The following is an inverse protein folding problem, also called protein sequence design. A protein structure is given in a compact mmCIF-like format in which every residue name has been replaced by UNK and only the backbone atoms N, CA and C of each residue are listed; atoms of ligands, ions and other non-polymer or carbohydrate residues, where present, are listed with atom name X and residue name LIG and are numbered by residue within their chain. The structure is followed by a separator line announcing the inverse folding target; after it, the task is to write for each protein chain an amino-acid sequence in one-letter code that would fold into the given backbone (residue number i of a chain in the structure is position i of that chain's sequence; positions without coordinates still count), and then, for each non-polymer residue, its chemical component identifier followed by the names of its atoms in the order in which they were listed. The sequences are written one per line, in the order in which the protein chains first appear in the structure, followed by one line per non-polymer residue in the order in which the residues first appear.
data_IF_003064549619
#
_entry.id   IF_003064549619
#
_cell.length_a   1.000
_cell.length_b   1.000
_cell.length_c   1.000
_cell.angle_alpha   90.00
_cell.angle_beta   90.00
_cell.angle_gamma   90.00
#
_symmetry.space_group_name_H-M   'P 1'
#
loop_
_entity.id
_entity.type
_entity.pdbx_description
1 polymer ?
#
# COMPACT_ATOMS: atom_id res chain seq x y z
N UNK A 1 -55.54 43.37 -8.57
CA UNK A 1 -55.23 42.49 -9.73
C UNK A 1 -55.44 41.17 -9.04
N UNK A 2 -56.35 40.43 -9.21
CA UNK A 2 -56.92 39.69 -10.74
C UNK A 2 -55.97 38.83 -11.21
N UNK A 3 -56.00 37.43 -11.36
CA UNK A 3 -57.15 36.62 -11.57
C UNK A 3 -56.76 35.31 -11.18
N UNK A 4 -57.21 34.26 -10.53
CA UNK A 4 -57.54 32.93 -10.79
C UNK A 4 -58.20 32.50 -12.47
N UNK A 5 -58.03 32.13 -13.47
CA UNK A 5 -58.77 31.76 -14.01
C UNK A 5 -58.74 30.33 -15.08
N UNK A 6 -59.16 29.37 -15.04
CA UNK A 6 -59.16 28.23 -16.26
C UNK A 6 -59.08 28.51 -17.57
N UNK A 7 -58.37 27.81 -18.64
CA UNK A 7 -58.91 28.22 -19.86
C UNK A 7 -58.64 26.93 -20.35
N UNK A 8 -60.19 26.26 -21.10
CA UNK A 8 -60.45 25.06 -21.59
C UNK A 8 -59.67 24.90 -22.60
N UNK A 9 -59.56 22.99 -22.97
CA UNK A 9 -59.15 22.32 -24.02
C UNK A 9 -60.33 22.80 -25.61
N UNK A 10 -59.44 22.53 -26.66
CA UNK A 10 -59.52 22.07 -27.90
C UNK A 10 -58.75 22.36 -29.15
N UNK A 11 -58.16 21.37 -29.37
CA UNK A 11 -57.31 21.46 -30.57
C UNK A 11 -56.99 19.95 -31.08
N UNK A 12 -57.70 19.22 -31.95
CA UNK A 12 -58.04 18.11 -32.22
C UNK A 12 -56.82 17.02 -32.41
N UNK A 13 -56.83 15.85 -31.64
CA UNK A 13 -56.77 15.00 -32.11
C UNK A 13 -56.57 14.76 -34.19
N UNK A 14 -55.76 14.87 -34.73
CA UNK A 14 -55.85 13.88 -35.80
C UNK A 14 -54.89 12.88 -36.09
N UNK A 15 -55.37 11.92 -36.45
CA UNK A 15 -54.93 10.36 -36.30
C UNK A 15 -53.87 10.61 -37.51
N UNK A 16 -52.68 10.46 -37.45
CA UNK A 16 -52.04 9.69 -38.68
C UNK A 16 -51.52 8.25 -38.80
N UNK A 17 -51.21 7.82 -39.63
CA UNK A 17 -51.43 6.37 -40.03
C UNK A 17 -50.33 5.69 -39.80
N UNK A 18 -50.27 4.36 -38.74
CA UNK A 18 -49.23 3.92 -38.16
C UNK A 18 -48.29 3.02 -39.02
N UNK A 19 -48.20 3.84 -40.15
CA UNK A 19 -47.02 2.93 -41.28
C UNK A 19 -45.70 3.62 -41.41
N UNK A 20 -45.52 4.81 -40.46
CA UNK A 20 -44.07 5.66 -40.67
C UNK A 20 -43.62 5.62 -39.21
N UNK A 21 -43.75 5.24 -38.31
CA UNK A 21 -43.11 4.82 -36.93
C UNK A 21 -42.83 3.74 -36.82
N UNK A 22 -42.72 2.94 -37.16
CA UNK A 22 -41.92 2.04 -37.48
C UNK A 22 -40.36 1.94 -38.25
N UNK A 23 -40.17 2.62 -39.23
CA UNK A 23 -39.15 2.78 -39.73
C UNK A 23 -38.16 3.71 -39.15
N UNK A 24 -38.91 4.44 -38.52
CA UNK A 24 -38.26 5.57 -37.76
C UNK A 24 -36.92 4.99 -36.58
N UNK A 25 -38.41 3.97 -36.02
CA UNK A 25 -37.68 3.61 -34.45
C UNK A 25 -36.62 2.26 -34.81
N UNK A 26 -36.73 1.80 -36.00
CA UNK A 26 -35.38 0.61 -36.39
C UNK A 26 -34.42 1.34 -36.97
N UNK A 27 -34.11 2.25 -37.34
CA UNK A 27 -33.42 3.26 -37.75
C UNK A 27 -32.82 3.93 -36.65
N UNK A 28 -33.31 4.90 -35.59
CA UNK A 28 -32.75 4.92 -34.38
C UNK A 28 -32.36 3.84 -33.26
N UNK A 29 -32.98 2.72 -33.71
CA UNK A 29 -32.44 1.30 -32.57
C UNK A 29 -31.05 0.83 -33.18
N UNK A 30 -31.01 1.13 -34.59
CA UNK A 30 -29.67 0.23 -35.35
C UNK A 30 -28.74 1.82 -35.03
N UNK A 31 -28.66 2.78 -35.13
CA UNK A 31 -27.70 3.79 -34.75
C UNK A 31 -27.44 3.84 -33.90
N UNK A 32 -28.37 3.11 -32.19
CA UNK A 32 -27.63 3.28 -30.89
C UNK A 32 -27.35 2.06 -30.80
N UNK A 33 -27.64 0.67 -31.35
CA UNK A 33 -26.39 -0.29 -31.41
C UNK A 33 -25.40 -0.03 -32.41
N UNK A 34 -25.05 0.57 -33.41
CA UNK A 34 -24.53 0.95 -33.70
C UNK A 34 -22.90 1.85 -32.93
N UNK A 35 -23.86 2.81 -32.37
CA UNK A 35 -23.21 3.27 -31.04
C UNK A 35 -22.77 2.57 -30.08
N UNK A 36 -23.34 2.53 -29.41
CA UNK A 36 -23.06 0.98 -28.36
C UNK A 36 -22.11 0.19 -28.92
N UNK A 37 -22.39 -0.55 -30.05
CA UNK A 37 -21.21 -1.50 -30.41
C UNK A 37 -19.74 -0.62 -31.10
N UNK A 38 -19.39 0.64 -31.77
CA UNK A 38 -18.94 1.40 -31.59
C UNK A 38 -18.00 2.11 -30.88
N UNK A 39 -18.77 2.37 -29.80
CA UNK A 39 -18.57 2.63 -28.45
C UNK A 39 -17.98 1.31 -27.59
N UNK A 40 -18.36 -0.11 -27.60
CA UNK A 40 -17.92 -1.07 -27.04
C UNK A 40 -15.98 -1.69 -27.69
N UNK A 41 -16.08 -1.69 -29.35
CA UNK A 41 -15.38 -1.65 -29.76
C UNK A 41 -14.19 -0.60 -29.38
N UNK A 42 -14.47 0.91 -29.42
CA UNK A 42 -13.46 2.10 -28.76
C UNK A 42 -13.00 1.23 -27.16
N UNK A 43 -14.07 0.98 -26.87
CA UNK A 43 -13.72 0.91 -25.44
C UNK A 43 -13.14 -0.60 -25.10
N UNK A 44 -12.71 -1.06 -26.54
CA UNK A 44 -11.99 -2.86 -26.73
C UNK A 44 -10.73 -2.31 -26.85
N UNK A 45 -10.28 -1.42 -27.93
CA UNK A 45 -8.87 -1.47 -28.60
C UNK A 45 -7.51 -1.20 -27.72
N UNK A 46 -7.80 -0.88 -26.51
CA UNK A 46 -6.83 -1.83 -25.18
C UNK A 46 -6.97 -3.17 -25.14
N UNK A 47 -6.40 -3.72 -25.73
CA UNK A 47 -6.69 -5.32 -26.01
C UNK A 47 -5.88 -5.40 -23.85
N UNK A 48 -6.53 -6.20 -23.21
CA UNK A 48 -6.18 -6.51 -22.28
C UNK A 48 -4.51 -7.17 -22.09
N UNK A 49 -3.52 -6.01 -21.49
CA UNK A 49 -2.04 -6.10 -21.33
C UNK A 49 -2.30 -7.37 -20.38
N UNK A 50 -1.54 -8.56 -20.71
CA UNK A 50 -1.16 -9.61 -20.45
C UNK A 50 0.04 -9.79 -19.39
N UNK A 51 0.46 -10.93 -18.87
CA UNK A 51 1.59 -10.99 -18.03
C UNK A 51 2.36 -11.21 -18.84
N UNK A 52 1.92 -11.89 -20.07
CA UNK A 52 2.77 -12.36 -21.52
C UNK A 52 3.42 -11.14 -22.17
N UNK A 53 2.14 -10.28 -22.19
CA UNK A 53 2.74 -8.75 -22.90
C UNK A 53 3.75 -8.50 -22.29
N UNK A 54 3.44 -8.14 -21.04
CA UNK A 54 4.46 -6.99 -20.25
C UNK A 54 6.08 -7.89 -20.09
N UNK A 55 6.17 -9.31 -20.44
CA UNK A 55 7.55 -10.27 -19.78
C UNK A 55 8.05 -10.19 -21.56
N UNK A 56 7.51 -10.25 -22.56
CA UNK A 56 7.83 -10.17 -24.18
C UNK A 56 8.02 -8.78 -24.23
N UNK A 57 7.20 -7.60 -24.23
CA UNK A 57 7.80 -6.06 -23.90
C UNK A 57 8.98 -6.28 -22.68
N UNK A 58 8.95 -6.09 -22.07
CA UNK A 58 10.37 -5.75 -20.78
C UNK A 58 11.22 -7.06 -21.94
N UNK A 59 11.13 -8.05 -22.08
CA UNK A 59 12.49 -8.77 -23.02
C UNK A 59 12.73 -8.06 -23.95
N UNK A 60 13.60 -7.59 -24.77
CA UNK A 60 14.47 -7.43 -25.71
C UNK A 60 15.71 -8.45 -25.20
N UNK A 61 16.01 -8.86 -26.40
CA UNK A 61 17.33 -9.74 -26.13
C UNK A 61 18.43 -8.91 -25.14
N UNK A 62 18.73 -8.22 -24.74
CA UNK A 62 19.42 -7.12 -23.88
C UNK A 62 19.51 -7.64 -22.77
N UNK A 63 19.41 -8.04 -21.89
CA UNK A 63 19.66 -8.70 -20.38
C UNK A 63 20.81 -9.57 -20.64
N UNK A 64 21.98 -8.96 -20.13
CA UNK A 64 23.20 -9.70 -19.33
C UNK A 64 23.10 -10.39 -18.28
N UNK A 65 22.99 -11.53 -17.85
CA UNK A 65 22.74 -12.56 -16.98
C UNK A 65 23.24 -12.11 -15.92
N UNK A 66 24.14 -10.89 -15.71
CA UNK A 66 24.53 -10.28 -14.53
C UNK A 66 23.53 -9.42 -13.74
N UNK A 67 22.79 -9.04 -14.11
CA UNK A 67 21.50 -8.27 -14.40
C UNK A 67 20.15 -8.41 -13.52
N UNK A 68 19.75 -9.55 -14.31
CA UNK A 68 18.79 -10.59 -13.74
C UNK A 68 19.45 -11.73 -12.49
N UNK A 69 18.39 -11.56 -11.78
CA UNK A 69 18.94 -13.04 -10.88
C UNK A 69 18.13 -14.01 -11.46
N UNK A 70 18.53 -15.07 -11.04
CA UNK A 70 17.95 -16.26 -11.18
C UNK A 70 16.58 -16.09 -11.17
N UNK A 71 15.48 -17.28 -12.09
CA UNK A 71 14.17 -17.56 -11.33
C UNK A 71 13.83 -18.42 -10.47
N UNK A 72 13.55 -17.94 -9.59
CA UNK A 72 13.19 -18.62 -8.18
C UNK A 72 11.86 -19.63 -8.78
N UNK A 73 12.07 -21.05 -9.29
CA UNK A 73 11.18 -22.16 -9.66
C UNK A 73 10.87 -23.12 -8.57
N UNK A 74 10.10 -23.39 -8.42
CA UNK A 74 9.27 -24.86 -7.36
C UNK A 74 9.41 -23.87 -5.85
N UNK A 75 9.77 -22.89 -5.72
CA UNK A 75 9.66 -21.97 -4.52
C UNK A 75 9.00 -22.77 -3.33
N UNK A 76 7.57 -23.03 -3.91
CA UNK A 76 6.32 -23.56 -2.88
C UNK A 76 7.13 -25.28 -2.00
N UNK A 77 7.76 -25.44 -3.01
CA UNK A 77 8.51 -27.19 -2.99
C UNK A 77 9.68 -27.40 -1.90
N UNK A 78 10.78 -26.20 -2.50
CA UNK A 78 11.70 -25.76 -1.83
C UNK A 78 11.45 -25.55 -0.40
N UNK A 79 10.58 -24.46 -0.32
CA UNK A 79 10.29 -24.13 1.39
C UNK A 79 9.38 -25.14 1.88
N UNK A 80 8.80 -26.33 1.43
CA UNK A 80 7.96 -27.47 1.97
C UNK A 80 8.77 -28.25 2.33
N UNK A 81 9.73 -28.62 1.56
CA UNK A 81 11.20 -29.40 1.78
C UNK A 81 11.68 -29.04 3.11
N UNK A 82 12.03 -27.75 2.77
CA UNK A 82 13.16 -26.70 3.89
C UNK A 82 12.93 -27.04 5.62
N UNK A 83 11.10 -26.63 5.67
CA UNK A 83 10.37 -26.49 6.32
C UNK A 83 10.11 -27.85 7.03
N UNK A 84 10.14 -29.50 6.27
CA UNK A 84 10.31 -30.39 6.97
C UNK A 84 11.64 -30.96 7.00
N UNK A 85 13.03 -30.34 7.02
CA UNK A 85 14.06 -30.43 7.62
C UNK A 85 14.58 -29.78 8.43
N UNK A 86 13.92 -28.91 8.89
CA UNK A 86 13.54 -27.72 10.03
C UNK A 86 12.43 -27.70 11.12
N UNK A 87 12.10 -28.94 12.09
CA UNK A 87 10.80 -28.91 12.19
C UNK A 87 10.65 -27.84 13.81
N UNK A 88 11.60 -27.34 14.03
CA UNK A 88 12.00 -26.44 15.09
C UNK A 88 10.74 -24.79 14.38
N UNK A 89 11.17 -24.91 13.27
CA UNK A 89 10.40 -24.10 12.27
C UNK A 89 8.98 -24.18 11.68
N UNK A 90 8.60 -25.49 11.89
CA UNK A 90 7.18 -26.19 11.46
C UNK A 90 6.17 -25.39 12.46
N UNK A 91 6.74 -25.75 13.86
CA UNK A 91 5.81 -25.34 14.74
C UNK A 91 4.38 -25.18 15.00
N UNK A 92 3.41 -25.09 16.05
CA UNK A 92 2.41 -24.69 15.75
C UNK A 92 2.17 -23.02 15.53
N UNK A 93 1.43 -22.29 14.84
CA UNK A 93 1.96 -21.02 14.28
C UNK A 93 2.83 -20.67 13.82
N UNK A 94 3.11 -21.10 12.35
CA UNK A 94 4.42 -21.08 11.63
C UNK A 94 4.01 -20.27 10.18
N UNK A 95 2.36 -20.87 10.10
CA UNK A 95 1.83 -19.89 9.46
C UNK A 95 1.20 -17.97 9.71
N UNK A 96 1.45 -17.56 10.64
CA UNK A 96 1.08 -16.63 11.30
C UNK A 96 2.97 -16.09 11.58
N UNK A 97 4.21 -16.73 11.27
CA UNK A 97 5.21 -15.85 11.27
C UNK A 97 5.10 -14.52 10.25
N UNK A 98 5.35 -13.48 10.87
CA UNK A 98 5.53 -12.16 10.38
C UNK A 98 7.06 -11.70 10.64
N UNK A 99 7.55 -11.58 8.86
CA UNK A 99 8.96 -10.68 9.20
C UNK A 99 8.79 -9.35 8.96
N UNK A 100 9.09 -8.20 9.81
CA UNK A 100 8.38 -7.05 9.53
C UNK A 100 9.98 -6.69 8.61
N UNK A 101 9.59 -5.88 7.33
CA UNK A 101 11.09 -5.63 6.56
C UNK A 101 11.20 -3.96 6.74
N UNK A 102 12.56 -3.15 6.88
CA UNK A 102 12.22 -2.11 6.64
C UNK A 102 13.82 -1.46 6.30
N UNK A 103 14.31 -0.31 6.12
CA UNK A 103 15.14 0.02 5.75
C UNK A 103 15.51 1.64 5.27
N UNK A 104 16.92 2.03 5.29
CA UNK A 104 17.32 3.13 4.38
C UNK A 104 18.45 3.06 3.73
N UNK A 105 18.69 4.25 3.26
CA UNK A 105 19.78 4.23 2.28
C UNK A 105 21.06 4.36 3.29
N UNK A 106 22.49 3.74 3.04
CA UNK A 106 23.70 3.41 3.64
C UNK A 106 24.17 4.43 4.21
N UNK A 107 24.03 6.01 3.49
CA UNK A 107 24.85 6.94 3.62
C UNK A 107 24.03 7.65 5.09
N UNK A 108 25.05 8.33 5.77
CA UNK A 108 24.16 9.94 6.49
C UNK A 108 23.33 10.19 5.90
N UNK A 109 21.81 10.94 7.05
CA UNK A 109 20.63 11.38 6.41
C UNK A 109 21.66 12.73 6.44
N UNK A 110 21.14 13.76 5.09
CA UNK A 110 21.47 15.23 4.62
C UNK A 110 20.54 16.10 5.39
N UNK A 111 19.30 15.33 5.91
CA UNK A 111 18.59 16.09 6.94
C UNK A 111 19.31 16.08 8.24
N UNK A 112 19.56 17.57 9.02
CA UNK A 112 20.38 17.09 10.40
C UNK A 112 19.57 17.21 11.31
N UNK A 113 18.21 16.44 11.21
CA UNK A 113 17.52 15.78 12.17
C UNK A 113 17.72 14.11 11.78
N UNK A 114 17.93 13.56 10.50
CA UNK A 114 17.03 12.63 9.77
C UNK A 114 17.49 11.12 10.38
N UNK A 115 18.73 10.55 11.16
CA UNK A 115 19.37 9.74 11.48
C UNK A 115 18.56 9.95 12.59
N UNK A 116 18.62 10.75 13.40
CA UNK A 116 17.76 10.78 14.87
C UNK A 116 16.41 9.98 14.77
N UNK A 117 15.51 10.80 13.83
CA UNK A 117 14.36 9.86 13.54
C UNK A 117 14.21 9.12 13.12
N UNK A 118 15.43 8.01 12.30
CA UNK A 118 15.65 6.61 11.45
C UNK A 118 15.69 5.88 12.37
N UNK A 119 16.46 6.11 13.21
CA UNK A 119 16.46 5.46 14.87
C UNK A 119 15.40 5.51 15.40
N UNK A 120 14.54 6.29 16.00
CA UNK A 120 13.26 6.67 16.94
C UNK A 120 12.28 5.82 16.08
N UNK A 121 12.15 6.06 14.58
CA UNK A 121 11.58 5.09 13.97
C UNK A 121 12.07 3.71 13.40
N UNK A 122 13.02 3.15 13.57
CA UNK A 122 13.23 1.73 14.20
C UNK A 122 13.19 1.22 15.21
N UNK A 123 13.53 1.80 16.30
CA UNK A 123 12.63 1.52 17.67
C UNK A 123 11.14 1.15 18.03
N UNK A 124 10.61 2.03 17.05
CA UNK A 124 9.37 1.73 17.46
C UNK A 124 8.74 0.69 16.48
N UNK A 125 9.08 0.30 14.88
CA UNK A 125 8.93 -1.18 14.84
C UNK A 125 10.09 -2.54 15.65
N UNK A 126 10.83 -2.39 16.09
CA UNK A 126 11.40 -3.04 16.91
C UNK A 126 10.62 -3.17 18.52
N UNK A 127 9.85 -2.26 18.76
CA UNK A 127 8.89 -2.43 20.00
C UNK A 127 7.63 -2.80 20.15
N UNK A 128 7.03 -3.11 18.28
CA UNK A 128 6.20 -3.81 18.28
C UNK A 128 6.79 -5.26 17.78
N UNK A 129 7.38 -5.57 16.96
CA UNK A 129 8.14 -6.64 16.78
C UNK A 129 8.43 -7.56 17.92
N UNK A 130 8.46 -6.64 18.90
CA UNK A 130 8.97 -7.70 20.35
C UNK A 130 7.74 -7.60 21.20
N UNK A 131 6.42 -6.90 20.93
CA UNK A 131 5.51 -7.35 21.54
C UNK A 131 4.53 -8.54 20.77
N UNK A 132 5.11 -8.76 19.91
CA UNK A 132 3.95 -9.50 18.94
C UNK A 132 4.96 -10.81 18.26
N UNK A 133 6.08 -10.70 19.04
CA UNK A 133 6.61 -12.17 18.43
C UNK A 133 7.32 -11.84 17.00
N UNK A 134 7.83 -10.90 16.15
CA UNK A 134 7.67 -11.06 15.09
C UNK A 134 9.07 -10.69 14.80
N UNK A 135 10.03 -11.15 13.89
CA UNK A 135 11.31 -10.82 13.40
C UNK A 135 11.40 -9.34 12.44
N UNK A 136 11.95 -8.60 12.62
CA UNK A 136 12.45 -7.66 12.21
C UNK A 136 13.53 -7.70 11.42
N UNK A 137 14.05 -7.45 10.21
CA UNK A 137 15.32 -6.61 9.49
C UNK A 137 15.19 -5.70 8.72
N UNK A 138 16.81 -4.90 8.92
CA UNK A 138 16.59 -3.19 8.53
C UNK A 138 17.44 -3.36 7.57
N UNK A 139 17.24 -3.33 6.35
CA UNK A 139 17.91 -2.79 4.97
C UNK A 139 18.86 -1.22 5.05
N UNK A 140 20.17 -1.60 5.20
CA UNK A 140 21.25 -0.58 4.79
C UNK A 140 21.79 0.03 3.98
N UNK A 141 21.48 -1.58 2.87
CA UNK A 141 22.17 -1.76 1.43
C UNK A 141 21.43 -2.01 0.27
N UNK A 142 22.07 -1.52 -0.69
CA UNK A 142 21.51 -1.68 -1.85
C UNK A 142 22.06 -2.75 -2.56
N UNK A 143 20.58 -3.87 -2.60
CA UNK A 143 20.79 -4.96 -3.32
C UNK A 143 21.03 -4.96 -5.18
N UNK A 144 20.71 -3.86 -5.35
CA UNK A 144 21.07 -3.87 -6.90
C UNK A 144 20.99 -1.96 -7.22
N UNK A 145 22.28 -1.85 -8.43
CA UNK A 145 22.76 -0.58 -7.99
C UNK A 145 21.76 0.53 -8.54
N UNK A 146 20.84 -0.29 -9.99
CA UNK A 146 20.25 0.51 -10.55
C UNK A 146 18.94 0.96 -9.90
N UNK A 147 18.64 -0.11 -8.80
CA UNK A 147 17.15 0.10 -8.04
C UNK A 147 17.47 0.78 -6.75
N UNK A 148 17.83 2.11 -6.43
CA UNK A 148 17.64 2.91 -5.63
C UNK A 148 16.69 3.66 -4.77
N UNK A 149 16.67 4.18 -3.99
CA UNK A 149 15.60 5.16 -3.31
C UNK A 149 14.14 4.27 -3.36
N UNK A 150 13.44 4.47 -3.47
CA UNK A 150 11.76 4.00 -3.92
C UNK A 150 11.50 2.56 -3.93
N UNK A 151 12.36 2.23 -5.12
CA UNK A 151 12.96 0.85 -5.81
C UNK A 151 13.55 0.13 -4.92
N UNK A 152 14.29 0.41 -4.17
CA UNK A 152 15.03 -0.56 -2.78
C UNK A 152 14.66 -1.66 -2.48
N UNK A 153 13.31 -1.39 -2.04
CA UNK A 153 12.18 -2.52 -1.29
C UNK A 153 11.85 -3.83 -2.36
N UNK A 154 12.02 -3.60 -3.43
CA UNK A 154 11.84 -4.74 -4.50
C UNK A 154 13.03 -5.79 -4.17
N UNK A 155 14.31 -5.56 -4.40
CA UNK A 155 15.15 -6.86 -4.25
C UNK A 155 15.43 -7.08 -2.52
N UNK A 156 15.22 -6.41 -1.81
CA UNK A 156 15.11 -6.86 -0.27
C UNK A 156 14.02 -7.38 -0.05
N UNK A 157 12.85 -7.23 -0.78
CA UNK A 157 11.78 -8.51 -0.53
C UNK A 157 11.39 -9.88 -0.87
N UNK A 158 12.64 -9.36 -2.03
CA UNK A 158 13.20 -10.86 -2.71
C UNK A 158 13.73 -11.73 -2.01
N UNK A 159 14.74 -11.30 -1.31
CA UNK A 159 16.03 -11.50 -0.66
C UNK A 159 15.61 -12.36 0.86
N UNK A 160 15.01 -11.27 1.62
CA UNK A 160 14.07 -11.59 2.90
C UNK A 160 13.41 -12.66 2.68
N UNK A 161 12.54 -13.02 1.69
CA UNK A 161 11.94 -14.27 0.98
C UNK A 161 13.00 -15.65 1.09
N UNK A 162 13.85 -15.11 0.23
CA UNK A 162 14.65 -16.66 0.12
C UNK A 162 15.41 -16.76 1.29
N UNK A 163 15.66 -15.75 1.93
CA UNK A 163 16.76 -16.00 3.19
C UNK A 163 16.21 -16.41 4.36
N UNK A 164 14.80 -16.10 4.09
CA UNK A 164 13.74 -16.62 5.53
C UNK A 164 12.55 -17.52 5.42
N UNK A 165 12.87 -18.80 4.62
CA UNK A 165 11.91 -20.09 3.89
C UNK A 165 10.87 -20.54 5.32
N UNK A 166 11.39 -20.30 6.67
CA UNK A 166 10.43 -20.10 7.59
C UNK A 166 9.56 -19.31 7.94
N UNK A 167 9.28 -17.69 6.96
CA UNK A 167 8.31 -17.02 7.24
C UNK A 167 7.53 -17.11 6.46
N UNK A 168 6.41 -16.72 6.81
CA UNK A 168 5.12 -16.88 6.25
C UNK A 168 4.67 -15.82 5.63
N UNK A 169 4.77 -14.48 6.04
CA UNK A 169 4.50 -13.55 5.65
C UNK A 169 5.83 -12.41 5.84
N UNK A 170 5.57 -11.62 4.68
CA UNK A 170 6.88 -10.79 4.76
C UNK A 170 5.81 -9.24 4.95
N UNK A 171 6.32 -8.37 5.94
CA UNK A 171 5.52 -6.97 6.14
C UNK A 171 6.70 -6.12 5.65
N UNK A 172 7.05 -5.22 4.37
CA UNK A 172 7.50 -4.20 3.98
C UNK A 172 6.96 -2.79 4.87
N UNK A 173 7.36 -2.20 5.42
CA UNK A 173 7.66 -1.07 6.49
C UNK A 173 8.07 0.01 6.13
N UNK A 174 8.13 1.11 5.03
CA UNK A 174 8.66 2.43 4.62
C UNK A 174 8.96 2.80 6.12
N UNK A 175 10.39 3.35 6.08
CA UNK A 175 11.09 4.24 7.00
C UNK A 175 10.24 5.32 8.36
N UNK A 176 9.69 5.81 7.13
CA UNK A 176 8.64 7.17 7.69
C UNK A 176 7.43 6.57 8.14
N UNK A 177 7.19 5.49 8.22
CA UNK A 177 5.85 5.04 8.90
C UNK A 177 6.09 4.36 10.19
N UNK A 178 4.82 4.48 11.26
CA UNK A 178 5.12 4.49 12.53
C UNK A 178 3.79 3.45 12.50
N UNK A 179 3.87 2.28 13.85
CA UNK A 179 2.71 1.86 14.27
C UNK A 179 2.17 2.44 15.40
N UNK A 180 1.33 3.08 15.38
CA UNK A 180 1.02 3.63 16.54
C UNK A 180 -0.31 3.14 16.87
N UNK A 181 -1.05 2.17 16.84
CA UNK A 181 -1.70 1.50 17.76
C UNK A 181 -0.63 -0.54 18.08
N UNK A 182 0.09 -0.10 19.27
CA UNK A 182 0.96 -1.09 19.76
C UNK A 182 -0.09 -2.72 19.98
N UNK A 183 -0.96 -2.31 20.02
CA UNK A 183 -1.91 -3.74 20.81
C UNK A 183 -2.67 -4.54 19.53
N UNK A 184 -2.53 -3.53 18.42
CA UNK A 184 -3.47 -4.40 16.94
C UNK A 184 -2.71 -5.74 16.42
N UNK A 185 -3.11 -6.30 16.01
CA UNK A 185 -2.85 -7.14 15.16
C UNK A 185 -3.44 -7.60 13.97
N UNK A 186 -2.37 -7.90 12.77
CA UNK A 186 -2.94 -8.03 11.23
C UNK A 186 -4.01 -9.45 11.40
N UNK A 187 -5.42 -9.11 10.86
CA UNK A 187 -6.07 -10.46 11.11
C UNK A 187 -5.50 -11.62 10.02
N UNK A 188 -4.82 -12.14 9.82
CA UNK A 188 -3.75 -12.36 8.69
C UNK A 188 -4.76 -13.80 8.42
N UNK A 189 -5.98 -14.49 9.18
CA UNK A 189 -6.64 -15.41 8.40
C UNK A 189 -7.06 -14.60 7.57
N UNK A 190 -8.04 -12.97 7.88
CA UNK A 190 -8.69 -12.97 6.80
C UNK A 190 -8.29 -12.58 5.57
N UNK A 191 -6.97 -13.06 5.55
CA UNK A 191 -6.05 -12.80 3.75
C UNK A 191 -5.51 -14.13 4.04
N UNK A 192 -6.00 -15.25 4.10
CA UNK A 192 -5.37 -17.16 3.66
C UNK A 192 -6.13 -17.02 2.12
N UNK A 193 -6.53 -16.79 1.82
CA UNK A 193 -6.28 -16.82 0.71
C UNK A 193 -6.17 -16.02 -0.82
N UNK A 194 -5.12 -15.36 0.01
CA UNK A 194 -4.61 -14.32 -0.73
C UNK A 194 -3.15 -14.22 -0.23
N UNK A 195 -1.90 -13.50 -1.46
CA UNK A 195 -0.83 -13.43 -1.50
C UNK A 195 0.15 -12.42 -1.33
N UNK A 196 -0.86 -11.01 -1.32
CA UNK A 196 -0.60 -9.60 -1.27
C UNK A 196 -1.24 -8.88 -0.44
N UNK A 197 -1.24 -8.02 0.51
CA UNK A 197 -1.80 -7.16 1.06
C UNK A 197 -1.62 -6.04 0.76
N UNK A 198 -2.17 -4.64 0.48
CA UNK A 198 -1.99 -3.68 0.23
C UNK A 198 -3.13 -2.49 1.04
N UNK A 199 -2.87 -1.71 1.56
CA UNK A 199 -3.41 -0.33 1.49
C UNK A 199 -4.13 0.21 0.26
N UNK A 200 -5.88 0.62 0.26
CA UNK A 200 -6.15 1.14 -0.98
C UNK A 200 -7.68 1.37 -1.09
N UNK A 201 -8.28 2.12 -1.76
CA UNK A 201 -9.55 2.42 -2.15
C UNK A 201 -10.10 2.31 -3.45
N UNK A 202 -10.86 1.24 -3.52
CA UNK A 202 -11.48 0.39 -4.44
C UNK A 202 -11.93 1.88 -5.28
N UNK A 203 -12.86 2.98 -4.97
CA UNK A 203 -12.86 3.78 -5.80
C UNK A 203 -12.10 4.60 -6.75
N UNK A 204 -10.65 4.67 -5.82
CA UNK A 204 -9.78 5.55 -6.09
C UNK A 204 -9.01 4.88 -7.87
N UNK A 205 -8.89 3.12 -7.55
CA UNK A 205 -8.49 2.45 -8.43
C UNK A 205 -9.24 2.43 -9.04
N UNK A 206 -10.24 2.51 -9.29
CA UNK A 206 -11.36 2.35 -10.42
C UNK A 206 -11.15 3.36 -11.68
N UNK A 207 -10.83 4.63 -10.57
CA UNK A 207 -10.73 6.02 -11.62
C UNK A 207 -8.81 6.02 -12.00
N UNK A 208 -8.48 4.60 -11.27
CA UNK A 208 -7.10 4.52 -12.16
C UNK A 208 -6.09 5.89 -11.28
N UNK A 209 -6.72 6.35 -10.01
CA UNK A 209 -5.86 7.25 -9.32
C UNK A 209 -4.67 6.86 -8.77
N UNK A 210 -3.56 7.20 -8.99
CA UNK A 210 -2.01 7.06 -7.93
C UNK A 210 -2.02 7.04 -6.84
N UNK A 211 -3.16 7.39 -5.93
CA UNK A 211 -3.40 7.58 -4.49
C UNK A 211 -4.19 6.40 -3.96
N UNK A 212 -4.59 5.66 -5.47
CA UNK A 212 -5.88 4.39 -4.99
C UNK A 212 -5.05 3.46 -4.16
N UNK A 213 -3.82 3.18 -4.22
CA UNK A 213 -3.59 1.87 -3.32
C UNK A 213 -1.75 2.58 -2.86
N UNK A 214 -1.45 2.72 -1.67
CA UNK A 214 0.04 2.41 -1.19
C UNK A 214 0.80 1.17 -0.62
N UNK A 215 2.04 1.87 -1.30
CA UNK A 215 3.24 0.45 -1.60
C UNK A 215 4.21 0.70 -0.55
N UNK A 216 3.91 1.82 1.08
CA UNK A 216 4.84 2.29 1.76
C UNK A 216 4.74 0.61 3.08
N UNK A 217 3.43 0.07 2.85
CA UNK A 217 3.13 -1.07 3.72
C UNK A 217 2.56 -1.90 2.86
N UNK A 218 3.46 -2.77 3.00
CA UNK A 218 3.27 -4.16 2.08
C UNK A 218 2.99 -5.67 2.94
N UNK A 219 1.71 -6.08 2.77
CA UNK A 219 1.68 -7.59 3.42
C UNK A 219 2.16 -8.60 2.33
N UNK A 220 3.49 -9.46 2.11
CA UNK A 220 3.75 -10.40 1.08
C UNK A 220 3.80 -12.36 1.61
N UNK A 221 3.26 -12.78 0.84
CA UNK A 221 2.88 -14.08 1.52
C UNK A 221 4.56 -15.09 0.53
N UNK A 222 5.14 -15.56 1.57
CA UNK A 222 6.53 -16.10 1.03
C UNK A 222 5.93 -17.25 0.22
N UNK A 223 5.97 -17.27 -0.85
CA UNK A 223 5.28 -18.48 -2.26
C UNK A 223 6.13 -17.69 -3.42
N UNK A 224 5.48 -18.83 -4.18
CA UNK A 224 6.10 -18.91 -5.41
C UNK A 224 5.38 -17.49 -6.05
N UNK A 225 3.86 -17.36 -6.21
CA UNK A 225 3.65 -16.67 -6.86
C UNK A 225 4.12 -15.46 -6.27
N UNK A 226 4.48 -15.30 -5.47
CA UNK A 226 4.61 -13.94 -4.50
C UNK A 226 6.50 -13.37 -5.57
N UNK A 227 7.36 -14.80 -5.32
CA UNK A 227 8.31 -14.73 -6.27
C UNK A 227 8.18 -14.26 -7.68
N UNK A 228 7.28 -15.22 -8.14
CA UNK A 228 7.02 -14.29 -9.71
C UNK A 228 6.63 -12.46 -9.66
N UNK A 229 6.11 -12.64 -8.66
CA UNK A 229 5.07 -11.20 -8.92
C UNK A 229 5.69 -10.03 -8.33
N UNK A 230 7.20 -10.30 -7.94
CA UNK A 230 8.18 -9.28 -7.30
C UNK A 230 9.40 -9.34 -8.49
N UNK A 231 9.77 -10.66 -9.38
CA UNK A 231 10.04 -10.11 -10.36
C UNK A 231 9.39 -9.68 -11.75
N UNK A 232 8.42 -9.25 -11.65
CA UNK A 232 7.13 -8.86 -12.61
C UNK A 232 7.49 -7.34 -12.05
N UNK A 233 7.52 -6.95 -10.58
CA UNK A 233 7.27 -5.72 -10.29
C UNK A 233 8.86 -4.92 -10.55
N UNK A 234 9.71 -6.26 -9.89
CA UNK A 234 11.09 -5.09 -10.18
C UNK A 234 11.65 -5.35 -12.41
N UNK A 235 11.20 -5.73 -13.24
CA UNK A 235 11.07 -5.82 -14.48
C UNK A 235 10.26 -3.84 -14.56
N UNK A 236 9.24 -3.58 -13.94
CA UNK A 236 8.71 -2.23 -13.77
C UNK A 236 10.17 -1.39 -13.39
N UNK A 237 10.74 -1.48 -13.08
CA UNK A 237 12.01 -0.84 -12.15
C UNK A 237 12.76 0.11 -13.27
N UNK A 238 13.83 0.94 -12.63
CA UNK A 238 14.80 1.71 -13.28
C UNK A 238 15.59 1.08 -14.25
N UNK A 239 16.16 -0.69 -13.62
CA UNK A 239 17.26 -1.71 -14.17
C UNK A 239 16.35 -2.11 -15.61
N UNK A 240 15.06 -1.72 -16.13
CA UNK A 240 14.82 -2.17 -17.12
C UNK A 240 15.56 -1.48 -18.63
N UNK A 241 15.71 -2.50 -19.63
CA UNK A 241 16.31 -1.65 -20.63
C UNK A 241 15.54 -0.69 -21.24
N UNK A 242 14.08 -0.86 -21.41
CA UNK A 242 13.49 0.50 -21.74
C UNK A 242 12.25 1.17 -21.33
N UNK A 243 13.19 1.35 -19.93
CA UNK A 243 12.47 2.16 -19.03
C UNK A 243 11.58 3.56 -19.25
N UNK A 244 12.09 4.09 -20.41
CA UNK A 244 11.26 5.23 -20.89
C UNK A 244 10.14 4.80 -21.59
N UNK A 245 10.06 4.06 -22.26
CA UNK A 245 8.45 3.07 -23.05
C UNK A 245 7.71 2.65 -21.58
N UNK A 246 7.91 2.02 -20.60
CA UNK A 246 7.80 1.74 -19.34
C UNK A 246 6.91 3.31 -18.59
N UNK A 247 7.83 4.32 -18.43
CA UNK A 247 7.03 5.56 -17.74
C UNK A 247 5.77 5.77 -18.90
N UNK A 248 6.35 6.79 -20.06
CA UNK A 248 5.00 6.39 -21.70
C UNK A 248 3.50 5.81 -21.18
N UNK A 249 4.28 4.40 -20.42
CA UNK A 249 2.95 3.20 -20.82
C UNK A 249 1.83 3.37 -19.52
N UNK A 250 2.87 3.54 -18.14
CA UNK A 250 2.18 3.78 -17.06
C UNK A 250 1.57 4.69 -16.71
N UNK A 251 1.98 6.54 -17.35
CA UNK A 251 1.47 7.77 -17.03
C UNK A 251 0.17 7.29 -18.50
N UNK A 252 0.41 6.80 -19.45
CA UNK A 252 -1.10 7.19 -19.77
C UNK A 252 -2.19 6.08 -19.31
N UNK A 253 -2.08 5.45 -18.36
CA UNK A 253 -2.92 4.69 -18.15
C UNK A 253 -3.47 5.21 -16.34
N UNK A 254 -2.33 5.32 -15.55
CA UNK A 254 -2.19 5.81 -14.35
C UNK A 254 -2.57 7.38 -14.05
N UNK A 255 -3.46 7.91 -13.19
CA UNK A 255 -3.55 9.52 -13.56
C UNK A 255 -3.11 9.88 -12.01
N UNK A 256 -3.44 11.41 -11.78
CA UNK A 256 -2.73 12.04 -10.84
C UNK A 256 -1.47 11.51 -9.97
N UNK A 257 -0.51 11.67 -11.23
CA UNK A 257 0.96 11.40 -10.42
C UNK A 257 1.66 12.44 -10.05
N UNK A 258 2.36 12.50 -9.07
CA UNK A 258 2.56 13.40 -8.57
C UNK A 258 4.22 14.09 -9.54
N UNK A 259 5.21 13.11 -9.70
CA UNK A 259 5.83 13.50 -10.87
C UNK A 259 5.89 12.55 -11.88
N UNK A 260 4.98 12.50 -13.13
CA UNK A 260 5.06 11.67 -14.02
C UNK A 260 6.38 11.63 -15.07
N UNK A 261 7.62 12.46 -14.77
CA UNK A 261 8.75 11.95 -15.56
C UNK A 261 9.38 10.84 -14.87
N UNK A 262 9.20 10.34 -13.84
CA UNK A 262 9.65 9.37 -13.02
C UNK A 262 8.62 8.40 -12.80
N UNK A 263 8.94 6.67 -13.02
CA UNK A 263 8.06 5.48 -12.73
C UNK A 263 8.71 5.36 -11.30
N UNK A 264 7.89 5.43 -10.33
CA UNK A 264 7.57 5.05 -9.13
C UNK A 264 7.09 3.74 -8.60
N UNK A 265 7.54 2.71 -7.96
CA UNK A 265 6.90 1.94 -6.96
C UNK A 265 5.54 1.16 -7.15
N UNK A 266 5.22 2.80 -6.70
CA UNK A 266 3.30 2.50 -5.97
C UNK A 266 2.84 2.72 -7.41
N UNK A 267 3.06 3.58 -8.62
CA UNK A 267 2.54 3.40 -9.90
C UNK A 267 2.43 2.43 -10.90
N UNK A 268 3.73 2.04 -10.76
CA UNK A 268 4.07 0.91 -11.24
C UNK A 268 2.78 -0.44 -10.80
N UNK A 269 3.03 -0.62 -9.36
CA UNK A 269 2.03 -1.42 -8.64
C UNK A 269 0.94 -1.36 -9.09
N UNK A 270 0.12 0.09 -9.35
CA UNK A 270 -1.18 0.19 -9.20
C UNK A 270 -1.62 -0.38 -10.37
N UNK A 271 -0.37 0.30 -11.65
CA UNK A 271 -0.74 -0.36 -13.33
C UNK A 271 -0.66 -2.10 -13.37
N UNK A 272 -0.17 -2.30 -12.50
CA UNK A 272 -0.25 -4.03 -12.40
C UNK A 272 -1.21 -4.59 -11.99
N UNK A 273 -1.76 -4.18 -10.91
CA UNK A 273 -3.55 -4.21 -10.09
C UNK A 273 -4.62 -3.68 -11.31
N UNK A 274 -4.33 -2.85 -12.07
CA UNK A 274 -5.09 -2.79 -13.16
C UNK A 274 -4.75 -2.88 -14.74
N UNK A 275 -3.95 -3.66 -14.66
CA UNK A 275 -3.75 -4.79 -16.22
C UNK A 275 -3.56 -6.22 -16.34
N UNK A 276 -2.94 -6.82 -14.73
CA UNK A 276 -2.94 -8.10 -14.88
C UNK A 276 -4.19 -8.88 -15.29
N UNK A 277 -3.82 -10.16 -15.70
CA UNK A 277 -5.04 -10.96 -15.74
C UNK A 277 -5.69 -11.28 -14.35
N UNK A 278 -7.18 -12.29 -14.23
CA UNK A 278 -7.79 -12.31 -12.96
C UNK A 278 -7.15 -13.35 -12.11
N UNK A 279 -6.39 -13.91 -12.76
CA UNK A 279 -5.59 -14.82 -11.68
C UNK A 279 -4.37 -14.49 -11.12
N UNK A 280 -3.90 -12.66 -11.15
CA UNK A 280 -2.77 -12.62 -10.90
C UNK A 280 -3.82 -11.52 -9.37
N UNK A 281 -4.81 -10.65 -10.29
CA UNK A 281 -5.26 -9.96 -9.08
C UNK A 281 -6.51 -10.46 -8.45
N UNK A 282 -6.65 -11.90 -8.43
CA UNK A 282 -7.35 -13.03 -7.26
C UNK A 282 -6.45 -12.94 -6.31
N UNK A 283 -5.43 -12.67 -6.12
CA UNK A 283 -4.43 -13.18 -4.83
C UNK A 283 -3.92 -11.74 -4.20
N UNK A 284 -4.16 -10.64 -5.12
CA UNK A 284 -4.29 -9.15 -4.27
C UNK A 284 -5.32 -8.52 -3.55
N UNK A 285 -5.61 -8.11 -2.17
CA UNK A 285 -6.22 -8.02 -1.25
C UNK A 285 -5.94 -6.66 -1.52
N UNK A 286 -6.75 -5.45 -1.70
CA UNK A 286 -6.69 -4.19 -1.27
C UNK A 286 -7.58 -3.92 0.45
N UNK A 287 -6.80 -3.77 1.17
CA UNK A 287 -7.30 -3.46 2.80
C UNK A 287 -7.50 -1.91 2.49
N UNK A 288 -9.16 -1.67 3.51
CA UNK A 288 -9.53 -0.30 3.56
C UNK A 288 -10.53 -0.78 4.77
N UNK A 289 -10.63 -1.53 5.59
CA UNK A 289 -11.68 -2.24 6.59
C UNK A 289 -10.29 -1.18 8.29
N UNK A 290 -9.42 -1.00 8.03
CA UNK A 290 -8.60 -0.48 9.29
C UNK A 290 -7.37 0.69 7.97
N UNK A 291 -6.53 0.89 8.98
CA UNK A 291 -5.37 1.91 8.14
C UNK A 291 -4.16 1.07 8.62
N UNK A 292 -3.97 0.07 7.45
CA UNK A 292 -2.92 -0.66 7.15
C UNK A 292 -1.60 0.52 6.85
N UNK A 293 -2.44 1.19 5.80
CA UNK A 293 -1.50 2.68 5.54
C UNK A 293 -2.53 4.22 6.34
N UNK A 294 -2.05 5.02 7.15
CA UNK A 294 -2.80 6.08 7.20
C UNK A 294 -2.11 7.27 7.16
N UNK A 295 -2.92 7.52 6.12
CA UNK A 295 -2.09 9.49 5.58
C UNK A 295 -2.23 10.06 7.25
N UNK A 296 -0.86 10.50 7.66
CA UNK A 296 -0.46 11.29 8.84
C UNK A 296 -1.28 12.21 8.79
N UNK A 297 -1.65 13.11 7.30
CA UNK A 297 -2.49 14.29 7.74
C UNK A 297 -3.74 14.33 7.96
N UNK A 298 -4.60 13.30 7.88
CA UNK A 298 -5.80 12.85 7.93
C UNK A 298 -6.03 11.96 9.59
N UNK A 299 -4.51 11.42 9.99
CA UNK A 299 -5.24 10.26 11.26
C UNK A 299 -4.04 10.84 12.71
N UNK A 300 -3.50 12.29 12.62
CA UNK A 300 -2.35 12.62 13.75
C UNK A 300 -3.51 13.31 14.67
N UNK A 301 -4.28 13.70 13.90
CA UNK A 301 -5.74 14.17 14.84
C UNK A 301 -6.47 13.28 15.69
N UNK A 302 -6.14 11.58 15.44
CA UNK A 302 -6.67 10.98 16.22
C UNK A 302 -6.05 10.37 17.15
N UNK A 303 -4.92 10.37 17.34
CA UNK A 303 -3.72 10.08 18.13
C UNK A 303 -4.20 11.00 19.66
N UNK A 304 -5.18 10.62 20.74
CA UNK A 304 -5.37 11.23 21.39
C UNK A 304 -5.18 10.24 22.84
N UNK A 305 -4.41 10.97 24.12
CA UNK A 305 -4.48 9.91 24.82
C UNK A 305 -5.63 9.73 25.79
N UNK A 306 -5.16 8.66 26.30
CA UNK A 306 -6.18 8.26 27.33
C UNK A 306 -7.51 7.92 26.69
N UNK A 307 -8.23 7.99 24.92
CA UNK A 307 -9.28 7.31 24.82
C UNK A 307 -8.82 6.34 24.01
N UNK A 308 -9.34 5.17 24.09
CA UNK A 308 -8.97 3.97 23.38
C UNK A 308 -10.00 4.17 21.84
N UNK A 309 -9.33 5.00 21.28
CA UNK A 309 -10.30 6.28 19.86
C UNK A 309 -10.54 7.20 20.19
N UNK A 310 -10.56 8.11 19.25
CA UNK A 310 -10.76 9.65 19.86
C UNK A 310 -12.15 10.10 20.27
N UNK A 311 -12.72 11.52 20.88
CA UNK A 311 -13.81 11.73 21.32
C UNK A 311 -14.83 11.63 20.13
N UNK A 312 -14.59 10.96 19.02
CA UNK A 312 -15.65 10.40 17.68
C UNK A 312 -16.17 9.24 17.40
N UNK A 313 -15.45 9.08 18.72
CA UNK A 313 -15.23 6.72 18.55
C UNK A 313 -14.59 6.14 17.42
N UNK A 314 -13.70 6.82 17.13
CA UNK A 314 -12.75 6.48 15.87
C UNK A 314 -11.28 5.34 16.56
N UNK A 315 -11.42 4.54 15.78
CA UNK A 315 -10.08 3.62 16.21
C UNK A 315 -9.08 3.91 16.27
N UNK A 316 -8.07 3.99 17.02
CA UNK A 316 -6.70 4.06 16.92
C UNK A 316 -6.22 4.22 15.49
N UNK A 317 -5.39 4.77 14.43
CA UNK A 317 -5.12 4.12 13.41
C UNK A 317 -3.68 2.83 13.65
N UNK A 318 -3.80 2.01 13.03
CA UNK A 318 -2.76 0.76 13.70
C UNK A 318 -1.46 1.39 12.63
N UNK A 319 -1.49 2.33 11.35
CA UNK A 319 -0.32 2.87 11.18
C UNK A 319 -0.33 4.18 10.85
N UNK A 320 0.73 4.99 11.19
CA UNK A 320 0.44 6.33 10.56
C UNK A 320 1.55 6.53 9.95
N UNK A 321 1.32 7.18 8.82
CA UNK A 321 2.66 7.01 7.62
C UNK A 321 2.63 8.17 7.16
N UNK A 322 4.03 8.95 7.52
CA UNK A 322 4.15 10.22 7.28
C UNK A 322 4.81 10.67 5.01
N UNK A 323 3.96 10.38 4.55
CA UNK A 323 4.11 10.03 2.84
C UNK A 323 5.06 11.64 2.54
N UNK A 324 6.01 11.64 2.26
CA UNK A 324 6.20 13.03 1.52
C UNK A 324 7.09 13.90 2.64
N UNK A 325 7.33 13.40 3.89
CA UNK A 325 7.75 14.19 4.80
C UNK A 325 9.45 13.82 4.33
N UNK A 326 9.99 12.78 4.21
CA UNK A 326 11.20 12.59 3.87
C UNK A 326 12.13 12.71 4.86
N UNK A 327 12.30 12.24 6.36
CA UNK A 327 12.99 13.28 7.36
C UNK A 327 14.36 12.78 7.24
N UNK A 328 15.01 11.61 6.39
CA UNK A 328 16.38 11.58 5.91
C UNK A 328 16.97 12.97 4.46
N UNK A 329 15.96 13.11 4.12
CA UNK A 329 16.74 14.07 2.60
C UNK A 329 15.96 15.63 3.56
N UNK A 330 15.33 15.69 4.11
CA UNK A 330 14.84 17.01 4.97
C UNK A 330 14.26 17.78 3.94
N UNK A 331 14.02 17.16 2.66
CA UNK A 331 13.14 17.74 1.40
C UNK A 331 11.84 17.22 1.67
N UNK A 332 11.26 17.42 2.55
CA UNK A 332 9.47 17.37 2.95
C UNK A 332 8.95 17.96 1.25
N UNK A 333 7.50 17.29 1.06
CA UNK A 333 6.63 18.17 0.09
C UNK A 333 6.38 19.46 0.54
N UNK A 334 6.66 20.43 -0.11
CA UNK A 334 6.85 21.98 -0.14
C UNK A 334 5.10 21.94 0.12
N UNK A 335 4.19 21.53 0.23
CA UNK A 335 2.54 21.52 0.93
C UNK A 335 2.60 21.23 2.51
N UNK A 336 3.72 20.45 2.71
CA UNK A 336 4.03 20.54 4.40
C UNK A 336 4.13 21.77 5.16
N UNK A 337 3.76 22.41 5.95
CA UNK A 337 4.15 24.15 6.60
C UNK A 337 4.93 23.54 7.28
N UNK A 338 6.22 23.99 6.83
CA UNK A 338 7.38 24.88 8.29
C UNK A 338 7.34 23.17 8.67
N UNK A 339 7.74 23.13 10.11
CA UNK A 339 8.22 21.87 11.06
C UNK A 339 6.87 20.56 11.30
N UNK A 340 5.83 20.91 10.75
CA UNK A 340 4.68 19.91 10.97
C UNK A 340 4.88 19.00 10.14
N UNK A 341 5.74 18.22 9.53
CA UNK A 341 6.81 16.44 9.44
C UNK A 341 6.96 15.93 10.95
N UNK A 342 7.94 17.27 11.17
CA UNK A 342 9.00 16.72 12.65
C UNK A 342 8.05 16.59 13.88
N UNK A 343 7.10 17.81 14.02
CA UNK A 343 6.49 17.68 15.29
C UNK A 343 5.24 16.43 15.23
N UNK A 344 4.90 16.14 13.72
CA UNK A 344 3.54 15.12 13.41
C UNK A 344 4.43 14.08 13.85
N UNK A 345 6.26 13.80 13.50
CA UNK A 345 5.87 12.41 13.34
C UNK A 345 6.65 12.11 15.39
N UNK A 346 7.41 13.06 15.84
CA UNK A 346 7.31 12.93 17.39
C UNK A 346 6.41 13.06 18.48
N UNK A 347 5.07 13.51 17.57
CA UNK A 347 3.62 13.42 18.43
C UNK A 347 3.20 11.78 17.84
N UNK A 348 3.50 11.11 16.82
CA UNK A 348 2.97 10.02 16.57
C UNK A 348 4.02 8.68 17.26
N UNK A 349 5.55 9.28 17.45
CA UNK A 349 5.96 8.12 17.82
C UNK A 349 6.30 7.73 18.91
N UNK A 350 6.05 9.09 20.44
CA UNK A 350 5.45 9.61 21.74
C UNK A 350 4.71 8.97 22.21
N UNK A 351 3.24 9.10 21.23
CA UNK A 351 1.95 8.37 21.31
C UNK A 351 1.75 6.67 21.26
N UNK A 352 2.76 6.55 20.41
CA UNK A 352 3.17 4.96 20.74
C UNK A 352 3.95 4.58 21.27
N UNK A 353 5.33 5.07 22.21
CA UNK A 353 5.68 4.94 22.95
C UNK A 353 5.23 4.89 24.13
N UNK A 354 3.97 5.42 24.47
CA UNK A 354 3.25 5.78 25.42
C UNK A 354 3.19 4.25 26.02
N UNK A 355 2.50 3.57 25.31
CA UNK A 355 2.15 2.01 25.18
C UNK A 355 2.86 1.31 25.72
N UNK A 356 4.07 1.59 25.11
CA UNK A 356 5.25 0.38 25.72
C UNK A 356 5.74 1.18 26.92
N UNK A 357 5.81 2.53 27.19
CA UNK A 357 6.44 2.85 28.85
C UNK A 357 5.36 2.55 29.81
N UNK A 358 4.01 2.24 29.36
CA UNK A 358 3.27 1.84 30.49
C UNK A 358 3.70 0.39 31.32
N UNK A 359 3.82 0.11 30.25
CA UNK A 359 4.36 -1.63 31.27
C UNK A 359 5.44 -1.34 31.94
N UNK A 360 6.61 -0.10 31.94
CA UNK A 360 7.31 0.34 32.94
C UNK A 360 6.95 0.77 33.91
N UNK A 361 5.60 1.84 33.80
CA UNK A 361 4.99 2.57 35.00
C UNK A 361 6.03 4.07 34.79
N UNK A 362 5.74 4.25 33.35
CA UNK A 362 6.06 5.61 32.94
C UNK A 362 5.08 5.83 31.65
N UNK A 363 4.99 7.07 31.17
CA UNK A 363 4.32 7.83 29.76
C UNK A 363 5.32 9.26 29.86
N UNK A 364 5.10 9.42 29.08
CA UNK A 364 5.66 11.32 28.38
C UNK A 364 4.68 12.13 28.93
N UNK A 365 5.39 12.97 29.34
CA UNK A 365 4.02 14.33 30.35
C UNK A 365 3.29 15.19 29.38
N UNK A 366 3.72 15.17 27.89
CA UNK A 366 2.74 15.46 26.31
C UNK A 366 3.41 14.89 24.84
N UNK A 367 2.92 14.75 24.36
CA UNK A 367 3.33 13.92 23.15
C UNK A 367 4.09 14.96 22.19
N UNK A 368 4.28 16.21 23.03
CA UNK A 368 5.82 16.57 22.53
C UNK A 368 7.17 16.49 22.84
N UNK A 369 7.40 16.09 24.31
CA UNK A 369 8.50 16.18 24.52
C UNK A 369 9.30 14.78 25.30
N UNK A 370 10.43 14.48 25.11
CA UNK A 370 10.73 13.14 24.86
C UNK A 370 10.77 12.97 26.85
N UNK A 371 11.73 13.95 27.70
CA UNK A 371 12.13 13.80 29.08
C UNK A 371 11.44 15.49 29.74
N UNK A 372 11.53 14.92 31.13
CA UNK A 372 11.10 13.88 32.01
C UNK A 372 10.13 13.30 31.48
N UNK A 373 9.95 11.97 32.09
CA UNK A 373 8.68 11.12 31.93
C UNK A 373 7.88 11.04 33.45
N UNK A 374 6.95 11.06 33.30
CA UNK A 374 5.88 10.69 34.20
C UNK A 374 5.54 9.39 35.06
N UNK A 375 5.70 9.13 36.05
CA UNK A 375 5.43 8.20 36.72
C UNK A 375 4.28 7.64 36.60
N UNK A 376 3.79 6.90 36.46
CA UNK A 376 2.11 6.16 36.29
C UNK A 376 1.95 4.93 36.99
N UNK A 377 0.77 5.07 37.82
CA UNK A 377 0.40 3.14 38.13
C UNK A 377 0.67 2.19 37.33
N UNK A 378 0.85 1.04 37.80
CA UNK A 378 1.31 -0.33 36.55
C UNK A 378 0.11 -0.64 36.27
N UNK A 379 -1.32 -0.28 36.42
CA UNK A 379 -2.38 -0.48 36.00
C UNK A 379 -2.73 0.48 34.91
N UNK A 380 -2.38 1.50 35.18
CA UNK A 380 -2.59 3.06 33.71
C UNK A 380 -2.45 2.79 32.95
N UNK A 381 -4.10 3.10 31.89
CA UNK A 381 -5.62 3.37 32.38
C UNK A 381 -5.59 2.61 33.31
N UNK A 382 -6.47 2.93 34.20
CA UNK A 382 -7.07 1.89 35.67
C UNK A 382 -8.52 1.17 34.76
N UNK A 383 -8.74 1.04 33.99
CA UNK A 383 -9.64 0.05 33.09
C UNK A 383 -9.68 -0.54 31.50
N UNK A 384 -9.16 -1.51 31.51
CA UNK A 384 -9.53 -3.13 30.75
C UNK A 384 -8.90 -3.95 31.33
N UNK A 385 -8.56 -4.71 31.81
CA UNK A 385 -8.56 -5.83 32.33
C UNK A 385 -7.07 -6.25 32.73
N UNK A 386 -6.52 -5.62 34.04
CA UNK A 386 -5.22 -6.20 34.42
C UNK A 386 -4.91 -7.72 34.15
N UNK A 387 -3.97 -8.05 33.30
CA UNK A 387 -3.49 -9.06 33.40
C UNK A 387 -2.26 -8.82 33.01
N UNK A 388 -1.53 -9.58 34.59
CA UNK A 388 0.16 -9.32 34.01
C UNK A 388 0.48 -9.79 32.87
#
# INVERSE_FOLDING_TARGET
MKDNKFIKSRAGLRWLPASESMASTAILLSLISAIFTVCVIWSRQTLPVTEKSIREEVEPHQYTAAERPPAVVEWDKKRTEWLNRHPSFAAPGARNRVLVLTGSQPDPCKGPAGDHLLLRLFKNKVDYCRIHGYDVFYGNAFMNPKMGSVWAKVPLLRAAMLAHPETEWVLWMDSDAVFTDMDFKIPLDKYRDHNLVVHGWPYMIKHRSWLGVNTGIVLMRNCQWSMDFVDLWARMGPQSPDHERLVRRVMSRVKDVVNPRRLDEQSARLYLLLTLDAKWTAKIYVENEYYLHGYWGEVLGMLVEGSGGDAAGRTTPFVTHFTGCQPCSGEHNPKYAGDSCWAGMERALNFADNQVLRNFGFKHKDLKTLSPLLSVPIDFPANKTSIL
#
